data_IF_212785719497
#
_entry.id   IF_212785719497
#
_cell.length_a   1.000
_cell.length_b   1.000
_cell.length_c   1.000
_cell.angle_alpha   90.00
_cell.angle_beta   90.00
_cell.angle_gamma   90.00
#
_symmetry.space_group_name_H-M   'P 1'
#
loop_
_entity.id
_entity.type
_entity.pdbx_description
1 polymer ?
#
# COMPACT_ATOMS: atom_id res chain seq x y z
N UNK A 1 -6.63 30.94 -55.96
CA UNK A 1 -5.83 29.82 -56.29
C UNK A 1 -6.28 28.17 -55.78
N UNK A 2 -7.30 27.74 -56.49
CA UNK A 2 -7.68 26.35 -56.11
C UNK A 2 -7.05 25.61 -56.52
N UNK A 3 -6.91 24.21 -55.90
CA UNK A 3 -5.98 23.01 -55.68
C UNK A 3 -7.41 21.96 -54.89
N UNK A 4 -7.72 21.16 -55.47
CA UNK A 4 -8.23 19.47 -55.29
C UNK A 4 -7.37 18.57 -55.63
N UNK A 5 -7.20 17.54 -54.92
CA UNK A 5 -6.80 16.10 -55.82
C UNK A 5 -8.47 15.50 -55.60
N UNK A 6 -9.09 15.17 -57.28
CA UNK A 6 -9.44 14.13 -57.32
C UNK A 6 -9.07 12.49 -57.11
N UNK A 7 -9.51 11.56 -56.35
CA UNK A 7 -9.59 10.16 -56.48
C UNK A 7 -10.47 9.62 -57.16
N UNK A 8 -9.38 9.12 -58.54
CA UNK A 8 -10.52 8.30 -59.38
C UNK A 8 -9.71 6.64 -59.07
N UNK A 9 -10.21 6.43 -59.79
CA UNK A 9 -10.30 5.03 -59.84
C UNK A 9 -9.84 3.76 -60.52
N UNK A 10 -9.20 2.56 -60.34
CA UNK A 10 -9.25 1.86 -61.12
C UNK A 10 -8.45 0.79 -60.94
N UNK A 11 -7.97 -0.32 -60.74
CA UNK A 11 -7.80 -1.40 -61.48
C UNK A 11 -8.16 -3.17 -61.14
N UNK A 12 -9.18 -3.69 -61.71
CA UNK A 12 -9.34 -5.36 -60.81
C UNK A 12 -8.49 -6.21 -61.60
N UNK A 13 -7.63 -6.71 -60.98
CA UNK A 13 -6.60 -7.62 -61.21
C UNK A 13 -6.97 -9.21 -60.77
N UNK A 14 -7.63 -9.67 -61.46
CA UNK A 14 -7.86 -11.53 -61.88
C UNK A 14 -7.48 -12.35 -60.77
N UNK A 15 -8.29 -13.60 -60.08
CA UNK A 15 -8.21 -14.70 -59.63
C UNK A 15 -7.15 -15.36 -60.10
N UNK A 16 -6.34 -16.05 -59.08
CA UNK A 16 -5.22 -17.60 -59.69
C UNK A 16 -5.71 -17.88 -58.36
N UNK A 17 -6.89 -19.39 -58.58
CA UNK A 17 -7.08 -20.51 -57.66
C UNK A 17 -5.82 -21.13 -57.69
N UNK A 18 -4.67 -21.36 -56.99
CA UNK A 18 -3.78 -22.71 -56.21
C UNK A 18 -4.60 -23.46 -55.58
N UNK A 19 -4.49 -24.48 -56.21
CA UNK A 19 -5.65 -25.86 -55.35
C UNK A 19 -4.07 -26.01 -54.54
N UNK A 20 -3.79 -25.82 -53.20
CA UNK A 20 -2.78 -26.94 -52.51
C UNK A 20 -3.74 -27.93 -51.86
N UNK A 21 -3.20 -29.43 -52.10
CA UNK A 21 -3.55 -30.81 -51.49
C UNK A 21 -3.35 -30.28 -49.57
N UNK A 22 -4.15 -30.60 -48.97
CA UNK A 22 -4.29 -30.92 -47.22
C UNK A 22 -3.87 -32.37 -47.27
N UNK A 23 -2.87 -32.47 -46.53
CA UNK A 23 -2.42 -33.93 -45.89
C UNK A 23 -2.52 -33.41 -44.61
N UNK A 24 -3.07 -33.03 -43.38
CA UNK A 24 -3.35 -34.35 -42.14
C UNK A 24 -1.86 -34.42 -41.32
N UNK A 25 -2.05 -33.24 -40.40
CA UNK A 25 -2.15 -33.62 -38.86
C UNK A 25 -1.24 -32.42 -37.85
N UNK A 26 -2.14 -31.45 -36.99
CA UNK A 26 -2.29 -31.31 -35.99
C UNK A 26 -1.11 -30.46 -35.12
N UNK A 27 -0.86 -28.98 -35.37
CA UNK A 27 -1.87 -27.89 -34.10
C UNK A 27 -1.35 -26.86 -34.81
N UNK A 28 -2.26 -26.46 -34.74
CA UNK A 28 -2.41 -24.75 -35.09
C UNK A 28 -1.79 -24.15 -33.71
N UNK A 29 -1.17 -22.27 -34.12
CA UNK A 29 -1.51 -21.27 -34.62
C UNK A 29 -1.18 -20.30 -32.86
N UNK A 30 -0.85 -19.59 -32.86
CA UNK A 30 -1.04 -18.05 -33.42
C UNK A 30 0.42 -17.38 -33.33
N UNK A 31 1.24 -16.69 -34.38
CA UNK A 31 1.87 -15.81 -35.04
C UNK A 31 0.97 -14.62 -34.33
N UNK A 32 1.98 -13.62 -33.29
CA UNK A 32 1.68 -12.19 -33.02
C UNK A 32 2.15 -11.45 -34.29
N UNK A 33 0.31 -11.29 -34.81
CA UNK A 33 0.30 -10.01 -35.68
C UNK A 33 0.12 -8.77 -34.93
N UNK A 34 1.55 -8.01 -34.99
CA UNK A 34 1.19 -6.85 -34.38
C UNK A 34 1.01 -5.96 -35.55
N UNK A 35 -0.75 -5.84 -35.80
CA UNK A 35 -1.47 -4.68 -36.34
C UNK A 35 -1.13 -3.49 -35.68
N UNK A 36 0.02 -2.76 -36.03
CA UNK A 36 0.23 -0.92 -36.08
C UNK A 36 -1.11 -0.65 -36.63
N UNK A 37 -1.81 -0.28 -35.92
CA UNK A 37 -3.19 0.10 -36.32
C UNK A 37 -3.01 1.83 -36.46
N UNK A 38 -2.85 2.62 -37.01
CA UNK A 38 -3.26 3.81 -37.87
C UNK A 38 -3.72 4.44 -36.48
N UNK A 39 -2.81 5.45 -36.04
CA UNK A 39 -3.62 5.87 -35.40
C UNK A 39 -3.91 7.67 -35.58
N UNK A 40 -5.40 7.35 -36.25
CA UNK A 40 -6.25 7.92 -36.28
C UNK A 40 -5.79 8.96 -34.76
N UNK A 41 -6.03 10.45 -35.40
CA UNK A 41 -6.21 11.46 -34.21
C UNK A 41 -7.09 11.40 -32.95
N UNK A 42 -7.52 10.89 -32.44
CA UNK A 42 -8.46 10.59 -31.98
C UNK A 42 -9.03 11.90 -31.22
N UNK A 43 -9.70 12.43 -31.30
CA UNK A 43 -10.73 13.81 -30.83
C UNK A 43 -11.01 13.79 -29.54
N UNK A 44 -11.14 12.88 -28.66
CA UNK A 44 -11.29 12.63 -27.42
C UNK A 44 -10.83 11.46 -26.75
N UNK A 45 -10.57 11.13 -25.68
CA UNK A 45 -10.25 9.55 -25.32
C UNK A 45 -11.06 8.71 -25.18
N UNK A 46 -10.08 7.84 -25.11
CA UNK A 46 -10.83 6.34 -25.52
C UNK A 46 -11.09 5.35 -23.96
N UNK A 47 -11.44 4.51 -23.64
CA UNK A 47 -11.34 3.36 -23.38
C UNK A 47 -9.99 2.89 -23.01
N UNK A 48 -9.44 2.96 -23.83
CA UNK A 48 -8.08 2.33 -23.90
C UNK A 48 -7.20 2.99 -23.36
N UNK A 49 -7.06 4.84 -23.55
CA UNK A 49 -6.85 5.91 -22.98
C UNK A 49 -6.49 5.52 -21.60
N UNK A 50 -7.87 5.93 -20.77
CA UNK A 50 -7.55 5.67 -19.41
C UNK A 50 -7.23 4.03 -19.04
N UNK A 51 -7.10 2.96 -19.70
CA UNK A 51 -6.87 1.81 -19.53
C UNK A 51 -5.43 1.57 -19.38
N UNK A 52 -4.33 2.83 -20.11
CA UNK A 52 -3.20 2.64 -20.25
C UNK A 52 -2.33 3.36 -18.47
N UNK A 53 -3.32 4.85 -18.46
CA UNK A 53 -2.46 5.39 -17.49
C UNK A 53 -3.48 4.70 -16.11
N UNK A 54 -4.61 4.06 -16.39
CA UNK A 54 -4.71 3.08 -14.88
C UNK A 54 -3.94 2.10 -14.64
N UNK A 55 -3.30 1.37 -15.39
CA UNK A 55 -2.43 0.17 -15.42
C UNK A 55 -1.05 1.02 -14.81
N UNK A 56 -0.65 1.95 -15.13
CA UNK A 56 0.51 2.51 -14.16
C UNK A 56 0.31 2.94 -13.24
N UNK A 57 -1.17 3.38 -12.18
CA UNK A 57 -1.36 4.02 -11.00
C UNK A 57 -1.86 2.55 -10.26
N UNK A 58 -2.03 1.72 -10.88
CA UNK A 58 -2.37 0.32 -10.01
C UNK A 58 -1.75 -0.52 -10.49
N UNK A 59 0.20 -0.41 -10.90
CA UNK A 59 1.33 -1.33 -11.15
C UNK A 59 1.70 -1.81 -9.69
N UNK A 60 1.07 -3.19 -9.73
CA UNK A 60 1.41 -4.16 -8.60
C UNK A 60 1.38 -5.13 -8.73
N UNK A 61 2.36 -5.89 -8.86
CA UNK A 61 2.43 -7.61 -8.52
C UNK A 61 0.84 -8.54 -8.23
N UNK A 62 0.52 -8.16 -6.87
CA UNK A 62 -0.57 -8.55 -6.52
C UNK A 62 -1.58 -8.48 -6.50
N UNK A 63 -2.03 -7.12 -7.58
CA UNK A 63 -3.42 -7.28 -7.87
C UNK A 63 -3.18 -6.96 -9.53
N UNK A 64 -4.31 -7.15 -10.31
CA UNK A 64 -4.82 -6.93 -11.79
C UNK A 64 -5.58 -6.21 -12.37
N UNK A 65 -5.73 -4.78 -13.00
CA UNK A 65 -6.93 -4.09 -13.09
C UNK A 65 -7.44 -4.57 -14.45
N UNK A 66 -8.95 -5.04 -14.11
CA UNK A 66 -10.33 -5.15 -15.21
C UNK A 66 -11.25 -4.27 -15.52
N UNK A 67 -11.46 -4.78 -16.70
CA UNK A 67 -13.07 -3.87 -16.47
C UNK A 67 -13.45 -1.99 -16.63
N UNK A 68 -11.81 -2.07 -17.47
CA UNK A 68 -12.09 -0.46 -17.83
C UNK A 68 -13.48 0.01 -18.28
N UNK A 69 -14.44 0.53 -18.23
CA UNK A 69 -14.83 1.25 -19.05
C UNK A 69 -15.24 3.09 -19.14
N UNK A 70 -14.66 3.61 -20.19
CA UNK A 70 -15.44 5.34 -20.25
C UNK A 70 -16.73 5.29 -19.70
N UNK A 71 -17.70 5.44 -19.11
CA UNK A 71 -18.69 5.63 -19.12
C UNK A 71 -19.75 7.10 -19.70
N UNK A 72 -18.65 8.41 -19.35
CA UNK A 72 -19.38 9.22 -19.84
C UNK A 72 -17.91 10.50 -20.24
N UNK A 73 -18.01 11.69 -20.88
CA UNK A 73 -16.60 12.90 -20.55
C UNK A 73 -17.47 13.98 -21.02
N UNK A 74 -16.86 14.95 -21.12
CA UNK A 74 -17.54 16.20 -21.95
C UNK A 74 -16.07 17.00 -22.19
N UNK A 75 -16.22 17.64 -23.38
CA UNK A 75 -14.97 18.62 -23.35
C UNK A 75 -15.33 19.82 -22.32
N UNK A 76 -14.01 20.07 -21.99
CA UNK A 76 -13.70 21.23 -20.94
C UNK A 76 -13.08 22.57 -21.73
N UNK A 77 -12.19 22.24 -22.34
CA UNK A 77 -11.33 23.33 -22.96
C UNK A 77 -10.32 22.34 -24.52
N UNK A 78 -10.57 23.22 -25.35
CA UNK A 78 -10.02 22.37 -26.33
C UNK A 78 -8.63 21.57 -26.49
N UNK A 79 -8.05 21.34 -25.51
CA UNK A 79 -7.11 20.07 -25.23
C UNK A 79 -7.59 19.32 -24.23
N UNK A 80 -8.66 19.26 -23.29
CA UNK A 80 -8.80 19.00 -21.84
C UNK A 80 -10.28 18.33 -22.22
N UNK A 81 -10.11 16.91 -21.84
CA UNK A 81 -11.62 16.38 -21.71
C UNK A 81 -11.75 15.87 -20.31
N UNK A 82 -12.93 15.99 -19.78
CA UNK A 82 -13.32 15.67 -18.57
C UNK A 82 -14.24 14.41 -18.67
N UNK A 83 -13.42 13.11 -17.71
CA UNK A 83 -14.01 11.67 -18.48
C UNK A 83 -14.67 11.37 -16.77
N UNK A 84 -15.81 10.33 -17.07
CA UNK A 84 -16.47 9.41 -16.08
C UNK A 84 -16.16 8.22 -16.42
N UNK A 85 -15.49 7.54 -15.48
CA UNK A 85 -15.04 5.63 -15.62
C UNK A 85 -15.23 4.60 -14.73
N UNK A 86 -15.15 3.12 -14.86
CA UNK A 86 -15.51 2.46 -14.16
C UNK A 86 -14.35 1.97 -14.11
N UNK A 87 -14.04 0.77 -13.56
CA UNK A 87 -13.08 -0.20 -13.67
C UNK A 87 -12.89 -1.22 -12.43
N UNK A 88 -12.57 -2.54 -12.17
CA UNK A 88 -12.18 -2.93 -11.56
C UNK A 88 -10.95 -3.84 -10.95
N UNK A 89 -10.33 -3.63 -9.42
CA UNK A 89 -9.38 -4.09 -9.49
C UNK A 89 -9.29 -5.28 -8.40
N UNK A 90 -8.72 -6.09 -8.84
CA UNK A 90 -8.77 -7.92 -8.51
C UNK A 90 -7.28 -8.45 -7.93
N UNK A 91 -7.84 -8.64 -6.73
CA UNK A 91 -6.33 -9.88 -6.05
C UNK A 91 -6.35 -10.81 -7.43
N UNK A 92 -4.81 -11.05 -7.80
CA UNK A 92 -4.52 -12.09 -8.12
C UNK A 92 -4.36 -13.38 -7.72
N UNK A 93 -4.96 -14.52 -8.63
CA UNK A 93 -5.08 -15.81 -7.76
C UNK A 93 -6.36 -16.00 -7.30
N UNK A 94 -7.16 -15.13 -7.39
CA UNK A 94 -8.77 -15.25 -6.55
C UNK A 94 -8.61 -15.46 -4.73
N UNK A 95 -9.60 -16.08 -4.92
CA UNK A 95 -10.48 -16.23 -3.68
C UNK A 95 -9.31 -16.54 -2.36
N UNK A 96 -8.85 -17.93 -2.99
CA UNK A 96 -7.49 -18.63 -1.99
C UNK A 96 -6.42 -17.58 -1.60
N UNK A 97 -5.84 -16.99 -3.01
CA UNK A 97 -4.83 -15.92 -2.70
C UNK A 97 -5.24 -14.81 -1.99
N UNK A 98 -6.30 -14.24 -2.07
CA UNK A 98 -6.92 -13.03 -1.68
C UNK A 98 -6.80 -13.57 0.30
N UNK A 99 -7.19 -14.65 0.49
CA UNK A 99 -7.48 -15.20 1.72
C UNK A 99 -5.84 -15.29 2.64
N UNK A 100 -5.22 -15.75 2.01
CA UNK A 100 -3.94 -16.00 2.56
C UNK A 100 -3.04 -14.55 2.65
N UNK A 101 -3.04 -14.00 1.59
CA UNK A 101 -2.66 -12.65 1.40
C UNK A 101 -2.79 -11.58 2.60
N UNK A 102 -4.32 -11.65 3.08
CA UNK A 102 -4.70 -10.76 3.63
C UNK A 102 -4.65 -11.24 5.00
N UNK A 103 -5.02 -13.05 5.26
CA UNK A 103 -4.13 -13.16 6.66
C UNK A 103 -2.76 -13.40 7.09
N UNK A 104 -1.68 -13.22 6.17
CA UNK A 104 -0.91 -13.10 6.56
C UNK A 104 -0.55 -11.62 6.85
N UNK A 105 -0.72 -10.87 6.08
CA UNK A 105 -0.44 -9.26 6.14
C UNK A 105 -0.78 -8.88 7.68
N UNK A 106 -2.57 -9.23 8.05
CA UNK A 106 -3.33 -8.89 9.51
C UNK A 106 -2.23 -9.72 10.78
N UNK A 107 -1.74 -11.11 10.05
CA UNK A 107 -0.72 -11.34 11.63
C UNK A 107 0.69 -11.00 11.62
N UNK A 108 1.55 -10.68 10.34
CA UNK A 108 2.76 -9.98 10.22
C UNK A 108 2.41 -8.69 11.26
N UNK A 109 1.48 -7.63 10.29
CA UNK A 109 1.11 -6.44 11.04
C UNK A 109 0.92 -6.45 12.66
N UNK A 110 0.09 -7.29 12.93
CA UNK A 110 -0.15 -7.53 14.71
C UNK A 110 0.81 -7.95 15.82
N UNK A 111 2.29 -8.50 14.77
CA UNK A 111 3.69 -8.56 15.48
C UNK A 111 5.00 -7.13 15.10
N UNK A 112 4.48 -6.50 14.91
CA UNK A 112 5.07 -4.98 14.54
C UNK A 112 5.34 -4.38 15.62
N UNK A 113 4.25 -3.98 16.19
CA UNK A 113 4.29 -3.01 17.37
C UNK A 113 4.86 -4.09 18.96
N UNK A 114 4.66 -5.11 19.06
CA UNK A 114 4.89 -5.88 20.18
C UNK A 114 6.60 -6.11 19.79
N UNK A 115 7.03 -6.76 18.61
CA UNK A 115 8.27 -6.76 18.73
C UNK A 115 9.42 -5.25 18.63
N UNK A 116 8.56 -4.30 18.31
CA UNK A 116 9.25 -2.96 18.00
C UNK A 116 9.39 -2.62 20.07
N UNK A 117 8.09 -2.56 21.14
CA UNK A 117 7.93 -2.76 21.90
C UNK A 117 9.03 -3.49 22.98
N UNK A 118 8.96 -4.77 22.41
CA UNK A 118 10.72 -5.78 22.97
C UNK A 118 12.03 -5.31 23.02
N UNK A 119 12.02 -4.75 21.52
CA UNK A 119 13.29 -3.95 20.86
C UNK A 119 13.61 -2.79 22.09
N UNK A 120 12.69 -2.07 22.04
CA UNK A 120 13.03 -1.04 23.08
C UNK A 120 13.19 -1.49 24.83
N UNK A 121 12.34 -2.15 24.90
CA UNK A 121 12.52 -2.22 26.31
C UNK A 121 14.21 -3.39 26.91
N UNK A 122 14.78 -4.01 25.57
CA UNK A 122 15.48 -4.84 25.60
C UNK A 122 16.75 -3.80 25.48
N UNK A 123 16.52 -3.01 24.54
CA UNK A 123 17.96 -1.83 24.64
C UNK A 123 17.72 -1.30 25.62
N UNK A 124 16.94 -0.55 26.62
CA UNK A 124 16.88 0.19 27.70
C UNK A 124 17.88 -0.96 28.80
N UNK A 125 17.20 -2.04 28.39
CA UNK A 125 18.25 -3.19 29.79
C UNK A 125 19.33 -2.97 29.97
N UNK A 126 19.87 -3.37 28.04
CA UNK A 126 21.23 -3.77 27.97
C UNK A 126 21.91 -1.99 28.02
N UNK A 127 21.55 -1.06 27.69
CA UNK A 127 21.86 0.11 27.96
C UNK A 127 22.02 0.17 29.89
N UNK A 128 21.48 -0.13 30.38
CA UNK A 128 21.58 0.06 32.12
C UNK A 128 22.60 -0.96 32.42
N UNK A 129 22.82 -2.36 31.52
CA UNK A 129 24.03 -3.29 32.23
C UNK A 129 25.01 -2.85 31.28
N UNK A 130 25.23 -1.93 30.48
CA UNK A 130 26.43 -1.65 30.03
C UNK A 130 26.94 -0.20 31.00
N UNK A 131 26.08 0.47 31.47
CA UNK A 131 26.70 1.67 32.55
C UNK A 131 27.17 1.04 33.71
N UNK A 132 26.67 -0.44 33.90
CA UNK A 132 26.79 -0.76 35.02
C UNK A 132 28.33 -1.89 34.90
N UNK A 133 29.24 -1.67 33.51
CA UNK A 133 29.98 -2.59 33.11
C UNK A 133 30.23 -3.56 33.05
N UNK A 134 28.81 -4.19 32.63
CA UNK A 134 28.11 -5.54 32.62
C UNK A 134 28.24 -5.91 31.26
N UNK A 135 28.05 -5.08 30.30
CA UNK A 135 28.24 -5.36 28.87
C UNK A 135 29.43 -4.45 28.46
N UNK A 136 30.62 -4.55 28.49
CA UNK A 136 32.22 -4.23 27.86
C UNK A 136 31.88 -3.79 26.60
N UNK A 137 31.39 -4.47 25.33
CA UNK A 137 30.77 -4.22 24.03
C UNK A 137 29.70 -3.26 23.64
N UNK A 138 29.29 -2.95 24.84
CA UNK A 138 28.36 -2.27 25.25
C UNK A 138 26.92 -2.81 24.58
N UNK A 139 25.51 -1.65 24.46
CA UNK A 139 24.07 -2.52 24.47
C UNK A 139 23.84 -3.64 23.11
N UNK A 140 24.79 -3.37 22.11
CA UNK A 140 24.34 -4.10 20.85
C UNK A 140 25.26 -5.59 20.38
N UNK A 141 26.05 -5.40 22.18
CA UNK A 141 26.31 -7.00 21.97
C UNK A 141 25.68 -8.10 22.84
N UNK A 142 24.58 -7.08 23.67
CA UNK A 142 23.30 -7.95 24.11
C UNK A 142 22.55 -8.86 23.06
N UNK A 143 22.82 -10.40 23.47
CA UNK A 143 22.28 -11.23 22.75
C UNK A 143 20.76 -11.10 22.74
N UNK A 144 19.85 -10.75 23.23
CA UNK A 144 18.37 -10.38 23.31
C UNK A 144 18.28 -9.15 22.07
N UNK A 145 18.76 -7.92 22.35
CA UNK A 145 18.98 -6.69 21.14
C UNK A 145 19.24 -7.30 20.06
N UNK A 146 20.29 -8.25 19.72
CA UNK A 146 20.52 -8.74 18.25
C UNK A 146 19.21 -9.41 17.82
N UNK A 147 18.82 -10.44 18.59
CA UNK A 147 17.78 -11.24 18.28
C UNK A 147 16.46 -10.29 18.04
N UNK A 148 16.07 -9.73 19.11
CA UNK A 148 14.88 -8.63 18.50
C UNK A 148 15.00 -7.68 17.28
N UNK A 149 16.42 -7.63 17.15
CA UNK A 149 16.73 -6.62 15.88
C UNK A 149 16.48 -7.22 14.62
N UNK A 150 17.30 -8.36 14.72
CA UNK A 150 17.03 -9.59 13.66
C UNK A 150 15.44 -9.69 12.96
N UNK A 151 14.74 -10.16 14.56
CA UNK A 151 13.12 -10.10 14.03
C UNK A 151 12.64 -9.43 13.50
N UNK A 152 12.82 -8.26 13.88
CA UNK A 152 12.28 -6.59 13.37
C UNK A 152 12.53 -6.83 11.90
N UNK A 153 13.83 -6.82 11.51
CA UNK A 153 14.28 -6.89 10.11
C UNK A 153 13.63 -8.04 9.08
N UNK A 154 13.41 -9.27 10.34
CA UNK A 154 13.22 -10.22 8.91
C UNK A 154 11.14 -9.88 9.20
N UNK A 155 10.72 -9.25 9.98
CA UNK A 155 9.13 -8.82 9.95
C UNK A 155 9.06 -7.73 8.68
N UNK A 156 9.88 -6.92 8.34
CA UNK A 156 9.98 -5.56 7.86
C UNK A 156 9.85 -6.25 6.17
N UNK A 157 11.31 -7.11 6.53
CA UNK A 157 11.49 -7.71 5.23
C UNK A 157 9.81 -8.88 4.27
N UNK A 158 9.98 -9.59 5.49
CA UNK A 158 8.45 -10.14 5.05
C UNK A 158 7.27 -9.45 4.27
N UNK A 159 6.85 -8.14 5.28
CA UNK A 159 5.61 -7.56 5.07
C UNK A 159 5.88 -7.02 3.84
N UNK A 160 7.23 -6.52 3.46
CA UNK A 160 7.39 -5.94 2.24
C UNK A 160 7.52 -6.89 0.55
N UNK A 161 8.02 -7.96 1.09
CA UNK A 161 7.79 -8.93 0.36
C UNK A 161 6.11 -9.13 0.18
N UNK A 162 5.75 -9.25 0.66
CA UNK A 162 3.62 -9.32 0.71
C UNK A 162 3.20 -8.64 0.10
N UNK A 163 3.84 -7.31 0.13
CA UNK A 163 2.96 -6.27 -0.01
C UNK A 163 3.81 -5.65 -1.07
N UNK A 164 4.26 -5.63 -2.25
CA UNK A 164 5.10 -4.40 -2.83
C UNK A 164 4.55 -3.61 -4.10
N UNK A 165 3.62 -3.59 -3.46
CA UNK A 165 2.92 -2.36 -4.06
C UNK A 165 2.88 -0.91 -3.27
N UNK A 166 3.73 -0.06 -4.53
CA UNK A 166 4.40 1.17 -4.01
C UNK A 166 3.06 2.33 -4.33
N UNK A 167 2.35 2.30 -5.55
CA UNK A 167 1.56 3.22 -5.70
C UNK A 167 0.56 3.18 -5.01
N UNK A 168 -0.08 4.78 -4.37
CA UNK A 168 -0.78 5.17 -3.50
C UNK A 168 -2.17 4.26 -3.74
N UNK A 169 -3.05 4.34 -5.16
CA UNK A 169 -4.54 3.94 -5.28
C UNK A 169 -4.18 2.11 -5.24
N UNK A 170 -3.39 1.74 -5.30
CA UNK A 170 -3.21 0.20 -5.56
C UNK A 170 -3.63 -0.35 -3.55
N UNK A 171 -2.43 0.54 -2.96
CA UNK A 171 -2.10 0.36 -1.69
C UNK A 171 -3.65 0.55 -0.98
N UNK A 172 -3.90 1.64 -1.26
CA UNK A 172 -5.06 1.91 -0.75
C UNK A 172 -6.46 1.20 -0.99
N UNK A 173 -6.93 0.68 -2.31
CA UNK A 173 -7.57 -0.38 -2.44
C UNK A 173 -7.13 -1.92 -1.83
N UNK A 174 -6.49 -2.11 -1.41
CA UNK A 174 -5.40 -3.30 -0.93
C UNK A 174 -5.92 -3.33 0.66
N UNK A 175 -5.71 -2.26 1.27
CA UNK A 175 -6.06 -1.63 2.74
C UNK A 175 -7.75 -1.71 3.13
N UNK A 176 -8.58 -1.19 2.05
CA UNK A 176 -9.87 -1.33 1.75
C UNK A 176 -10.39 -3.02 1.94
N UNK A 177 -10.04 -3.47 0.77
CA UNK A 177 -9.79 -4.88 0.72
C UNK A 177 -9.73 -5.60 1.91
N UNK A 178 -8.19 -5.70 2.20
CA UNK A 178 -8.24 -5.86 4.20
C UNK A 178 -8.68 -5.72 4.88
N UNK A 179 -9.31 -4.92 5.03
CA UNK A 179 -9.96 -4.19 6.60
C UNK A 179 -11.46 -5.23 6.29
N UNK A 180 -12.01 -5.35 5.10
CA UNK A 180 -13.35 -6.00 5.18
C UNK A 180 -13.12 -7.47 5.25
N UNK A 181 -12.20 -8.02 4.92
CA UNK A 181 -11.40 -9.42 4.96
C UNK A 181 -11.11 -9.12 6.86
N UNK A 182 -10.55 -8.94 7.29
CA UNK A 182 -10.74 -8.43 8.69
C UNK A 182 -11.99 -8.75 9.44
N UNK A 183 -12.71 -7.94 8.90
CA UNK A 183 -14.36 -7.85 9.68
C UNK A 183 -15.17 -8.64 9.28
N UNK A 184 -14.78 -9.72 8.20
CA UNK A 184 -15.56 -11.39 8.10
C UNK A 184 -14.75 -12.16 8.70
N UNK A 185 -13.29 -12.05 9.04
CA UNK A 185 -12.37 -13.15 9.94
C UNK A 185 -13.31 -13.27 11.51
N UNK A 186 -13.61 -11.64 11.79
CA UNK A 186 -14.14 -11.71 12.93
C UNK A 186 -15.00 -13.05 13.72
N UNK A 187 -15.95 -13.33 12.47
CA UNK A 187 -17.09 -14.23 12.54
C UNK A 187 -16.59 -15.87 12.93
N UNK A 188 -15.38 -15.60 13.09
CA UNK A 188 -14.87 -16.79 13.81
C UNK A 188 -14.50 -18.48 12.62
N UNK A 189 -15.51 -18.19 11.79
CA UNK A 189 -15.76 -18.90 10.17
C UNK A 189 -14.42 -19.62 10.22
N UNK A 190 -13.96 -20.54 9.41
CA UNK A 190 -13.03 -21.33 8.76
C UNK A 190 -13.29 -20.74 7.22
N UNK A 191 -14.24 -20.56 6.98
CA UNK A 191 -14.60 -20.08 5.36
C UNK A 191 -15.81 -18.64 5.51
N UNK A 192 -15.17 -18.05 4.92
CA UNK A 192 -15.56 -16.35 5.04
C UNK A 192 -15.31 -15.94 3.61
N UNK A 193 -16.42 -15.00 3.73
CA UNK A 193 -16.35 -14.11 2.38
C UNK A 193 -15.45 -12.85 2.03
N UNK A 194 -14.08 -13.70 1.42
CA UNK A 194 -12.66 -12.92 1.81
C UNK A 194 -12.99 -12.25 -0.02
N UNK A 195 -12.81 -10.77 0.19
CA UNK A 195 -12.93 -9.62 -0.68
C UNK A 195 -11.83 -9.85 -1.78
N UNK A 196 -12.30 -9.90 -3.25
CA UNK A 196 -11.60 -10.70 -4.55
C UNK A 196 -11.01 -9.46 -4.96
N UNK A 197 -11.75 -8.26 -5.19
CA UNK A 197 -12.16 -7.62 -6.55
C UNK A 197 -13.06 -6.08 -5.57
N UNK A 198 -12.79 -5.09 -6.12
CA UNK A 198 -13.50 -4.16 -5.94
C UNK A 198 -13.73 -3.24 -7.36
N UNK A 199 -14.66 -2.90 -7.56
CA UNK A 199 -15.45 -1.87 -8.27
C UNK A 199 -15.47 -0.65 -7.69
N UNK A 200 -14.86 0.06 -8.83
CA UNK A 200 -14.12 1.69 -8.28
C UNK A 200 -14.57 2.71 -9.42
N UNK A 201 -15.55 3.82 -9.51
CA UNK A 201 -15.99 4.52 -10.24
C UNK A 201 -14.56 5.80 -9.84
N UNK A 202 -14.25 6.19 -11.16
CA UNK A 202 -13.48 7.60 -10.94
C UNK A 202 -14.07 8.81 -11.90
N UNK A 203 -13.61 9.83 -11.73
CA UNK A 203 -13.70 10.76 -12.59
C UNK A 203 -12.29 11.82 -12.63
N UNK A 204 -11.91 12.06 -13.39
CA UNK A 204 -10.78 12.55 -13.79
C UNK A 204 -11.05 13.76 -15.24
N UNK A 205 -9.54 14.40 -15.77
CA UNK A 205 -9.29 15.33 -16.48
C UNK A 205 -8.07 14.48 -17.47
N UNK A 206 -8.54 14.54 -18.58
CA UNK A 206 -7.38 14.09 -19.72
C UNK A 206 -6.97 14.93 -20.63
N UNK A 207 -6.01 15.30 -20.67
CA UNK A 207 -4.95 16.63 -21.93
C UNK A 207 -4.70 15.19 -22.95
N UNK A 208 -4.35 15.75 -23.86
CA UNK A 208 -3.76 15.86 -25.03
C UNK A 208 -2.71 15.89 -25.70
N UNK A 209 -1.80 14.51 -25.23
CA UNK A 209 -0.38 14.99 -25.85
C UNK A 209 0.00 14.29 -26.71
N UNK A 210 1.53 14.79 -27.34
CA UNK A 210 1.90 13.46 -28.77
C UNK A 210 1.77 12.03 -28.64
N UNK A 211 1.50 11.41 -27.26
CA UNK A 211 1.75 9.88 -27.53
C UNK A 211 0.10 10.00 -27.17
N UNK A 212 -0.67 10.42 -26.72
CA UNK A 212 -2.07 10.08 -26.91
C UNK A 212 -2.97 11.24 -25.97
N UNK A 213 -3.89 10.73 -25.38
CA UNK A 213 -4.67 11.19 -23.88
C UNK A 213 -4.02 10.38 -22.46
N UNK A 214 -4.04 11.15 -21.90
CA UNK A 214 -3.12 11.08 -20.52
C UNK A 214 -4.34 11.99 -19.75
N UNK A 215 -4.30 11.39 -18.15
CA UNK A 215 -4.48 12.32 -16.81
C UNK A 215 -3.66 13.34 -17.31
N UNK A 216 -4.69 14.45 -16.75
CA UNK A 216 -4.25 15.96 -16.75
C UNK A 216 -3.24 16.19 -14.94
N UNK A 217 -3.74 15.23 -14.26
CA UNK A 217 -3.68 15.14 -12.76
C UNK A 217 -4.70 13.46 -12.00
N UNK A 218 -4.67 12.95 -10.76
CA UNK A 218 -4.96 11.84 -10.21
C UNK A 218 -6.39 12.07 -10.43
N UNK A 219 -6.71 10.95 -11.29
CA UNK A 219 -8.32 11.07 -10.75
C UNK A 219 -8.85 10.99 -9.56
N UNK A 220 -10.45 11.11 -9.73
CA UNK A 220 -10.71 10.96 -7.84
C UNK A 220 -11.65 9.74 -7.94
N UNK A 221 -11.45 9.01 -7.18
CA UNK A 221 -11.53 7.39 -7.00
C UNK A 221 -12.66 7.64 -5.93
N UNK A 222 -13.94 6.67 -6.31
CA UNK A 222 -14.86 6.36 -5.47
C UNK A 222 -15.03 4.80 -5.13
N UNK A 223 -15.46 3.92 -4.01
CA UNK A 223 -15.46 2.41 -4.17
C UNK A 223 -16.98 2.40 -4.20
N UNK A 224 -17.41 1.76 -5.49
CA UNK A 224 -18.75 1.14 -5.73
C UNK A 224 -19.04 -0.17 -4.99
N UNK A 225 -18.12 -0.78 -5.10
CA UNK A 225 -18.71 -2.62 -4.64
C UNK A 225 -17.39 -3.10 -4.37
N UNK A 226 -17.85 -4.07 -3.22
CA UNK A 226 -16.37 -4.95 -2.72
C UNK A 226 -17.00 -6.81 -2.68
N UNK A 227 -16.73 -7.02 -3.98
CA UNK A 227 -16.81 -8.26 -4.50
C UNK A 227 -16.04 -9.12 -4.09
N UNK A 228 -16.72 -9.97 -2.99
CA UNK A 228 -16.53 -11.34 -2.15
C UNK A 228 -16.63 -12.75 -2.65
N UNK A 229 -15.60 -13.51 -2.55
CA UNK A 229 -15.54 -14.95 -2.43
C UNK A 229 -15.43 -15.76 -1.60
N UNK A 230 -16.01 -16.77 -0.84
CA UNK A 230 -15.75 -17.97 -0.04
C UNK A 230 -14.44 -18.25 0.02
N UNK A 231 -13.78 -18.24 0.67
CA UNK A 231 -12.30 -18.71 1.10
C UNK A 231 -12.19 -19.44 2.37
N UNK A 232 -11.30 -20.52 2.31
CA UNK A 232 -10.80 -20.81 4.09
C UNK A 232 -9.49 -19.78 4.13
N UNK A 233 -10.26 -19.06 5.20
CA UNK A 233 -9.03 -18.17 5.49
C UNK A 233 -7.68 -18.41 6.77
N UNK A 234 -6.81 -18.59 6.54
CA UNK A 234 -5.71 -19.27 7.51
C UNK A 234 -5.75 -18.51 8.79
N UNK A 235 -5.71 -19.28 9.98
CA UNK A 235 -5.36 -18.48 11.21
C UNK A 235 -4.22 -18.41 11.79
N UNK A 236 -3.21 -17.96 11.45
CA UNK A 236 -1.83 -17.72 12.28
C UNK A 236 -2.17 -17.65 14.37
N UNK A 237 -1.32 -18.69 14.48
CA UNK A 237 -1.42 -18.53 16.02
C UNK A 237 -0.39 -17.46 16.54
N UNK A 238 -0.97 -16.82 17.13
CA UNK A 238 0.00 -15.53 18.20
C UNK A 238 0.54 -16.08 19.04
N UNK A 239 2.43 -15.52 18.11
CA UNK A 239 3.40 -16.29 18.75
C UNK A 239 3.21 -15.88 20.57
N UNK A 240 3.07 -16.59 21.37
CA UNK A 240 3.30 -16.35 22.18
C UNK A 240 4.89 -15.88 23.06
N UNK A 241 4.59 -14.31 23.24
CA UNK A 241 5.95 -13.48 23.58
C UNK A 241 6.44 -14.40 24.95
N UNK A 242 7.32 -14.80 25.10
CA UNK A 242 7.78 -15.62 26.44
C UNK A 242 7.56 -14.62 27.43
N UNK A 243 6.31 -15.22 28.24
CA UNK A 243 6.58 -14.40 29.31
C UNK A 243 7.16 -14.43 30.51
N UNK A 244 9.02 -13.94 30.29
CA UNK A 244 9.63 -13.97 31.55
C UNK A 244 8.85 -14.11 32.66
N UNK A 245 8.31 -14.54 33.34
CA UNK A 245 7.97 -14.42 34.51
C UNK A 245 9.11 -13.72 35.34
N UNK A 246 8.56 -12.12 35.38
CA UNK A 246 9.31 -11.36 36.95
C UNK A 246 8.43 -12.46 38.57
N UNK A 247 9.48 -12.37 39.39
CA UNK A 247 9.57 -12.91 40.75
C UNK A 247 8.17 -12.27 41.28
N UNK A 248 6.94 -12.73 41.76
CA UNK A 248 6.46 -12.20 42.76
C UNK A 248 6.63 -11.84 43.94
N UNK A 249 7.54 -10.77 43.75
CA UNK A 249 7.75 -10.39 45.04
C UNK A 249 7.46 -8.97 45.24
N UNK A 250 7.77 -7.63 44.19
CA UNK A 250 7.18 -6.27 44.39
C UNK A 250 5.80 -5.88 44.83
N UNK A 251 4.77 -6.98 45.13
CA UNK A 251 3.59 -6.17 45.95
C UNK A 251 3.37 -6.20 47.14
N UNK A 252 4.13 -6.34 47.89
CA UNK A 252 4.05 -6.14 49.20
C UNK A 252 5.26 -4.83 49.97
N UNK A 253 4.44 -3.29 49.72
CA UNK A 253 4.89 -2.22 50.42
C UNK A 253 4.34 -1.62 49.69
N UNK A 254 3.25 -1.19 50.84
CA UNK A 254 2.02 -0.25 50.73
C UNK A 254 1.56 -0.14 51.77
N UNK A 255 2.65 0.81 53.18
CA UNK A 255 2.70 0.94 54.07
C UNK A 255 1.29 1.60 54.99
N UNK A 256 0.91 1.25 55.42
CA UNK A 256 -0.28 2.03 56.14
C UNK A 256 -0.07 3.30 56.77
N UNK A 257 -0.83 4.45 55.73
CA UNK A 257 -1.04 5.65 56.74
C UNK A 257 -2.22 6.12 56.86
N UNK A 258 -2.88 6.47 58.03
CA UNK A 258 -3.71 6.76 59.12
C UNK A 258 -4.65 8.08 58.26
N UNK A 259 -5.47 8.57 58.47
CA UNK A 259 -6.67 10.02 58.18
C UNK A 259 -5.84 11.35 58.93
N UNK A 260 -5.78 12.38 58.43
CA UNK A 260 -5.82 13.42 59.02
C UNK A 260 -6.21 14.91 58.18
N UNK A 261 -7.31 15.25 57.76
CA UNK A 261 -7.99 16.82 57.72
C UNK A 261 -7.77 17.54 56.80
N UNK A 262 -8.68 18.24 55.82
CA UNK A 262 -9.11 19.43 55.28
C UNK A 262 -8.43 19.91 54.29
N UNK A 263 -9.75 20.36 53.32
CA UNK A 263 -9.91 21.75 52.38
C UNK A 263 -8.66 21.90 51.13
N UNK A 264 -9.29 21.45 50.16
CA UNK A 264 -9.72 22.65 49.26
C UNK A 264 -10.65 22.17 47.71
N UNK A 265 -11.88 22.76 48.01
CA UNK A 265 -12.44 22.56 46.61
C UNK A 265 -12.25 23.51 45.75
N UNK A 266 -11.54 23.00 44.44
CA UNK A 266 -12.21 23.90 43.10
C UNK A 266 -12.31 23.32 41.91
N UNK A 267 -14.03 23.18 41.92
CA UNK A 267 -14.71 22.90 40.88
C UNK A 267 -14.13 23.96 39.85
N UNK A 268 -14.08 24.41 38.31
CA UNK A 268 -15.26 24.62 37.59
C UNK A 268 -15.63 23.52 36.42
N UNK A 269 -17.03 23.26 36.18
CA UNK A 269 -17.68 22.52 35.84
C UNK A 269 -17.69 22.74 34.22
N UNK A 270 -18.14 21.80 33.34
CA UNK A 270 -19.11 21.94 32.43
C UNK A 270 -19.01 21.79 30.85
N UNK A 271 -18.70 21.26 29.78
CA UNK A 271 -19.63 21.63 28.84
C UNK A 271 -19.07 21.60 27.35
N UNK A 272 -19.58 20.09 27.04
CA UNK A 272 -18.82 19.80 25.53
C UNK A 272 -18.17 18.74 24.58
N UNK A 273 -19.63 17.71 24.55
CA UNK A 273 -19.12 16.54 23.79
C UNK A 273 -18.65 17.23 22.49
N UNK A 274 -17.85 16.41 21.76
CA UNK A 274 -18.08 15.97 20.65
C UNK A 274 -17.77 14.30 20.46
N UNK A 275 -18.47 13.71 19.20
CA UNK A 275 -18.08 12.43 18.62
C UNK A 275 -17.19 11.73 18.73
N UNK A 276 -17.41 10.32 18.99
CA UNK A 276 -16.34 9.28 18.92
C UNK A 276 -15.95 9.65 17.08
N UNK A 277 -14.68 9.68 16.85
CA UNK A 277 -14.02 9.58 15.60
C UNK A 277 -12.53 8.40 15.60
N UNK A 278 -13.20 7.66 15.13
CA UNK A 278 -12.01 6.72 15.09
C UNK A 278 -10.51 7.08 14.29
N UNK A 279 -9.79 6.75 15.29
CA UNK A 279 -8.39 7.14 15.44
C UNK A 279 -7.89 6.38 14.13
N UNK A 280 -7.87 7.48 12.78
CA UNK A 280 -7.24 7.43 11.35
C UNK A 280 -5.79 6.16 11.70
N UNK A 281 -6.10 5.19 11.01
CA UNK A 281 -5.04 4.21 11.53
C UNK A 281 -4.31 3.99 10.08
N UNK A 282 -4.29 4.86 9.24
CA UNK A 282 -3.12 5.12 8.07
C UNK A 282 -2.34 5.49 7.52
N UNK A 283 -1.67 6.07 8.80
CA UNK A 283 -0.12 6.74 8.92
C UNK A 283 1.13 5.45 9.30
N UNK A 284 0.88 4.30 9.61
CA UNK A 284 1.88 3.70 10.51
C UNK A 284 2.80 2.77 9.82
N UNK A 285 2.56 2.49 8.53
CA UNK A 285 3.50 1.72 7.99
C UNK A 285 4.16 2.17 7.33
N UNK A 286 4.51 3.44 6.82
CA UNK A 286 5.95 4.27 6.08
C UNK A 286 6.39 5.00 7.40
N UNK A 287 6.17 5.24 8.87
CA UNK A 287 6.76 5.67 9.84
C UNK A 287 7.25 4.45 10.62
N UNK A 288 6.88 3.37 10.74
CA UNK A 288 7.47 2.23 11.57
C UNK A 288 8.93 1.59 10.81
N UNK A 289 9.14 1.70 9.50
CA UNK A 289 9.95 1.34 9.24
C UNK A 289 11.14 2.24 8.37
N UNK A 290 10.73 3.31 8.25
CA UNK A 290 11.89 4.56 7.86
C UNK A 290 13.79 4.00 8.85
N UNK A 291 14.06 3.43 8.18
CA UNK A 291 15.50 3.47 7.96
C UNK A 291 16.20 4.62 8.76
N UNK A 292 17.07 4.42 9.59
CA UNK A 292 18.14 5.65 10.11
C UNK A 292 18.77 6.24 8.76
N UNK A 293 18.21 8.08 8.62
CA UNK A 293 18.85 8.70 7.68
C UNK A 293 20.95 8.25 8.48
N UNK A 294 21.67 7.83 7.84
CA UNK A 294 22.71 7.78 7.60
C UNK A 294 23.46 9.83 8.25
N UNK A 295 23.61 9.71 9.54
CA UNK A 295 23.73 10.94 10.63
C UNK A 295 25.55 11.16 9.81
N UNK A 296 25.24 11.98 8.83
CA UNK A 296 26.61 13.07 8.42
C UNK A 296 27.56 13.72 9.55
N UNK A 297 28.13 13.07 10.34
CA UNK A 297 29.06 14.25 11.28
C UNK A 297 28.82 15.28 11.15
N UNK A 298 28.60 16.36 11.64
CA UNK A 298 29.28 17.85 11.67
C UNK A 298 30.71 17.88 12.91
N UNK A 299 31.39 18.11 11.39
CA UNK A 299 32.70 18.79 11.38
C UNK A 299 32.71 19.28 12.92
N UNK A 300 33.41 19.46 13.64
CA UNK A 300 33.50 20.14 14.81
C UNK A 300 34.90 21.50 15.01
N UNK A 301 34.42 22.68 14.16
CA UNK A 301 35.68 23.72 14.10
C UNK A 301 36.10 23.83 15.80
N UNK A 302 37.36 23.31 15.84
CA UNK A 302 38.23 24.28 17.51
C UNK A 302 38.90 25.54 16.51
N UNK A 303 38.76 26.59 17.37
CA UNK A 303 39.21 27.24 17.82
C UNK A 303 40.60 28.44 17.72
N UNK A 304 40.55 29.81 17.17
CA UNK A 304 41.61 30.56 17.81
C UNK A 304 41.16 31.92 17.20
N UNK A 305 41.34 33.25 17.67
CA UNK A 305 41.82 33.44 19.26
C UNK A 305 42.01 34.98 18.56
N UNK A 306 42.00 35.87 19.75
CA UNK A 306 42.06 37.21 19.83
C UNK A 306 41.61 38.64 19.26
N UNK A 307 41.16 39.88 19.05
CA UNK A 307 41.87 40.42 20.29
C UNK A 307 40.80 41.37 20.67
N UNK A 308 40.92 42.10 22.16
CA UNK A 308 40.44 43.09 23.19
C UNK A 308 40.92 44.22 22.32
N UNK A 309 39.95 45.32 22.16
CA UNK A 309 40.12 46.66 22.56
C UNK A 309 38.95 47.48 23.31
N UNK A 310 39.56 48.48 23.97
CA UNK A 310 38.82 49.78 24.67
C UNK A 310 38.49 50.47 24.03
N UNK A 311 36.87 51.34 24.23
CA UNK A 311 36.81 53.11 24.78
C UNK A 311 35.76 52.42 25.77
#
# INVERSE_FOLDING_TARGET
MQYSPSCQTNSAGKSESAHLKINSVTRAVAVLACAVGLTACSSKPETADIQKDLAEAYACPVIELSDVKKADGAEADGKLYDVSFTHTVSVKGGADAAAKLFSEWAYLEAQVQPTQIALDKALFDADVRAAQGQLPDGRNADPEVRRLTQAKEQLATRLASLMPCETIEAVTRLQVMRSAAEEAAKSGQSQIAVPVAIKVRGTGRMGKAESGWHFAGMPAFSTVEIVTANATYPRFKAEATANTSAPTEARRLVGKVRAGNTDSCLEVSASGMPSATPCRASRTWRRAFSAPAKTVPCAQSRGNSMTRTKS
#
